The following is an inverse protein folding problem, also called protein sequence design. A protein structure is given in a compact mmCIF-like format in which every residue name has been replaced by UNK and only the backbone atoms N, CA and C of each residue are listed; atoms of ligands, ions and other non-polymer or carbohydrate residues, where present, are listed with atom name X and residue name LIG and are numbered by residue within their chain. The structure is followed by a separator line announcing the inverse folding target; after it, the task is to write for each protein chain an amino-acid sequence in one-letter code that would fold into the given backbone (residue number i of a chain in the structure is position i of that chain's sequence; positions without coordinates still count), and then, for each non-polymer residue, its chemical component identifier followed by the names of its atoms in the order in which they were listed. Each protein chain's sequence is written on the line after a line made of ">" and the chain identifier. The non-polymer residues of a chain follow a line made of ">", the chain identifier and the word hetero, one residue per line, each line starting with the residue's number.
data_IF_868597321668
#
_entry.id   IF_868597321668
#
_cell.length_a   1.000
_cell.length_b   1.000
_cell.length_c   1.000
_cell.angle_alpha   90.00
_cell.angle_beta   90.00
_cell.angle_gamma   90.00
#
_symmetry.space_group_name_H-M   'P 1'
#
loop_
_entity.id
_entity.type
_entity.pdbx_description
1 polymer ?
#
# COMPACT_ATOMS: atom_id res chain seq x y z
N UNK A 1 6.35 18.24 10.35
CA UNK A 1 5.54 17.82 11.45
C UNK A 1 6.10 16.63 12.46
N UNK A 2 6.60 16.33 13.25
CA UNK A 2 6.64 15.23 14.10
C UNK A 2 5.69 14.89 14.90
N UNK A 3 4.93 13.82 14.62
CA UNK A 3 3.97 13.40 15.34
C UNK A 3 4.50 11.99 16.62
N UNK A 4 3.56 12.20 17.73
CA UNK A 4 3.38 10.52 18.35
C UNK A 4 2.38 9.46 17.41
N UNK A 5 3.42 8.47 16.89
CA UNK A 5 2.77 7.41 16.43
C UNK A 5 2.64 6.83 17.29
N UNK A 6 1.12 6.18 18.01
CA UNK A 6 0.84 4.99 18.53
C UNK A 6 0.81 3.81 17.77
N UNK A 7 1.13 2.45 19.03
CA UNK A 7 1.55 1.17 18.52
C UNK A 7 0.64 0.46 17.35
N UNK A 8 -0.78 1.06 17.48
CA UNK A 8 -1.95 1.01 16.32
C UNK A 8 -1.46 1.30 14.94
N UNK A 9 -0.99 2.68 14.63
CA UNK A 9 -1.10 3.68 13.77
C UNK A 9 0.37 2.89 13.25
N UNK A 10 1.24 2.30 14.14
CA UNK A 10 2.28 1.48 13.72
C UNK A 10 2.23 0.31 12.88
N UNK A 11 1.05 -0.65 13.43
CA UNK A 11 0.72 -1.26 12.80
C UNK A 11 -0.28 -1.73 11.41
N UNK A 12 -1.31 -0.73 11.64
CA UNK A 12 -1.76 0.02 10.05
C UNK A 12 -0.31 0.36 9.11
N UNK A 13 0.31 1.08 9.38
CA UNK A 13 1.33 1.35 8.42
C UNK A 13 2.50 0.02 8.09
N UNK A 14 2.43 -0.61 8.95
CA UNK A 14 3.49 -1.96 8.61
C UNK A 14 2.62 -2.87 7.78
N UNK A 15 0.90 -2.42 7.81
CA UNK A 15 0.10 -3.38 7.02
C UNK A 15 0.27 -3.15 5.59
N UNK A 16 -0.06 -1.30 5.53
CA UNK A 16 -0.20 -0.65 4.45
C UNK A 16 1.46 -0.78 3.52
N UNK A 17 2.46 -1.09 4.22
CA UNK A 17 3.63 -1.21 3.55
C UNK A 17 4.16 -2.35 3.25
N UNK A 18 3.83 -3.70 3.63
CA UNK A 18 4.02 -4.88 3.85
C UNK A 18 3.63 -5.04 1.57
N UNK A 19 2.65 -5.02 1.19
CA UNK A 19 2.89 -5.30 0.02
C UNK A 19 3.33 -4.50 -1.06
N UNK A 20 4.10 -3.45 -0.67
CA UNK A 20 4.93 -3.06 -1.56
C UNK A 20 6.21 -4.10 -1.41
N UNK A 21 6.79 -4.48 -0.85
CA UNK A 21 7.45 -5.54 -1.01
C UNK A 21 7.40 -7.19 -1.23
N UNK A 22 5.74 -7.46 -0.44
CA UNK A 22 5.57 -9.24 -0.99
C UNK A 22 5.40 -8.84 -2.75
N UNK A 23 4.47 -7.71 -3.11
CA UNK A 23 4.05 -7.96 -4.55
C UNK A 23 5.35 -7.82 -5.61
N UNK A 24 6.23 -7.03 -5.34
CA UNK A 24 7.65 -6.93 -5.96
C UNK A 24 8.43 -8.14 -6.15
N UNK A 25 8.52 -8.71 -4.62
CA UNK A 25 9.14 -10.43 -5.19
C UNK A 25 8.43 -11.43 -5.40
N UNK A 26 7.03 -11.56 -5.92
CA UNK A 26 6.33 -12.34 -6.97
C UNK A 26 5.98 -11.80 -7.98
N UNK A 27 6.46 -10.49 -8.19
CA UNK A 27 6.33 -9.84 -9.73
C UNK A 27 7.26 -10.30 -10.39
N UNK A 28 8.97 -10.81 -9.55
CA UNK A 28 9.73 -10.83 -9.90
C UNK A 28 10.32 -12.49 -10.15
N UNK A 29 9.46 -13.04 -9.15
CA UNK A 29 9.53 -14.74 -9.30
C UNK A 29 8.74 -15.67 -9.81
N UNK A 30 7.47 -14.83 -10.46
CA UNK A 30 6.06 -15.41 -11.19
C UNK A 30 6.08 -14.62 -11.99
N UNK A 31 6.63 -15.15 -13.47
CA UNK A 31 6.19 -14.80 -14.74
C UNK A 31 4.93 -13.82 -15.25
N UNK A 32 4.17 -14.86 -14.37
CA UNK A 32 2.54 -15.37 -14.75
C UNK A 32 1.93 -13.92 -13.61
N UNK A 33 2.80 -13.43 -12.97
CA UNK A 33 2.16 -12.01 -11.78
C UNK A 33 1.73 -11.45 -13.18
N UNK A 34 2.96 -10.52 -13.74
CA UNK A 34 2.68 -9.40 -14.42
C UNK A 34 2.41 -9.66 -16.27
N UNK A 35 3.02 -11.02 -16.60
CA UNK A 35 3.19 -11.06 -17.80
C UNK A 35 1.68 -12.12 -18.20
N UNK A 36 0.65 -12.34 -17.36
CA UNK A 36 -0.83 -13.00 -17.67
C UNK A 36 -0.23 -14.46 -17.84
N UNK A 37 -1.69 -15.33 -18.31
CA UNK A 37 -1.29 -16.46 -18.55
C UNK A 37 -0.30 -16.92 -19.66
N UNK A 38 0.54 -18.14 -19.01
CA UNK A 38 1.60 -18.52 -20.13
C UNK A 38 2.83 -17.65 -20.59
N UNK A 39 3.06 -17.03 -19.56
CA UNK A 39 4.15 -15.58 -19.53
C UNK A 39 5.39 -17.04 -18.73
N UNK A 40 6.89 -17.39 -20.32
CA UNK A 40 7.95 -17.84 -19.35
C UNK A 40 9.01 -17.31 -18.66
N UNK A 41 8.51 -15.85 -18.64
CA UNK A 41 9.89 -15.21 -18.50
C UNK A 41 9.38 -13.97 -17.66
N UNK A 42 10.32 -13.14 -17.15
CA UNK A 42 10.13 -11.80 -16.30
C UNK A 42 10.04 -10.46 -17.37
N UNK A 43 9.02 -9.99 -17.61
CA UNK A 43 8.70 -9.31 -18.46
C UNK A 43 9.26 -7.60 -18.10
N UNK A 44 9.40 -6.73 -18.62
CA UNK A 44 9.39 -5.07 -18.31
C UNK A 44 8.63 -4.61 -17.26
N UNK A 45 7.43 -4.88 -17.62
CA UNK A 45 6.24 -4.48 -16.77
C UNK A 45 6.62 -4.80 -15.05
N UNK A 46 7.06 -6.43 -14.76
CA UNK A 46 7.33 -6.24 -13.41
C UNK A 46 8.51 -5.74 -13.04
N UNK A 47 9.23 -5.43 -13.48
CA UNK A 47 10.28 -4.07 -12.97
C UNK A 47 9.72 -2.68 -12.78
N UNK A 48 9.27 -2.77 -13.91
CA UNK A 48 8.88 -0.86 -13.57
C UNK A 48 7.97 -1.20 -12.26
N UNK A 49 7.13 -1.80 -11.88
CA UNK A 49 6.40 -2.47 -10.82
C UNK A 49 6.76 -2.68 -9.65
N UNK A 50 8.01 -3.52 -10.02
CA UNK A 50 9.13 -3.60 -9.01
C UNK A 50 9.65 -2.47 -8.17
N UNK A 51 10.28 -1.41 -9.17
CA UNK A 51 10.87 -0.34 -8.85
C UNK A 51 9.79 0.65 -8.09
N UNK A 52 8.56 1.15 -8.38
CA UNK A 52 7.33 1.87 -8.00
C UNK A 52 6.93 1.79 -6.86
N UNK A 53 7.08 0.37 -6.80
CA UNK A 53 6.27 -0.10 -5.30
C UNK A 53 7.85 -0.84 -3.99
N UNK A 54 8.69 -0.54 -4.37
CA UNK A 54 9.66 -0.45 -3.63
C UNK A 54 10.18 0.98 -3.00
N UNK A 55 10.03 2.05 -4.34
CA UNK A 55 10.20 3.43 -4.28
C UNK A 55 9.07 3.78 -3.11
N UNK A 56 7.98 3.48 -2.80
CA UNK A 56 6.57 3.68 -2.05
C UNK A 56 6.94 2.96 -0.90
N UNK A 57 7.81 1.84 -0.52
CA UNK A 57 7.71 1.63 0.49
C UNK A 57 8.65 1.80 1.41
N UNK A 58 9.74 2.35 0.66
CA UNK A 58 10.82 2.92 1.10
C UNK A 58 10.60 4.09 1.67
N UNK A 59 9.80 4.68 1.07
CA UNK A 59 9.41 6.33 0.99
C UNK A 59 8.37 6.35 1.98
N UNK A 60 7.59 5.06 3.13
CA UNK A 60 6.81 5.01 4.05
C UNK A 60 7.51 4.36 4.98
N UNK A 61 8.85 4.01 4.86
CA UNK A 61 9.78 3.61 6.01
C UNK A 61 10.46 5.29 6.35
N UNK A 62 10.85 5.84 5.64
CA UNK A 62 11.37 6.87 5.72
C UNK A 62 10.38 8.07 6.48
N UNK A 63 9.21 7.79 6.20
CA UNK A 63 7.87 8.61 7.01
C UNK A 63 7.74 8.34 7.95
N UNK A 64 7.80 7.13 8.00
CA UNK A 64 7.60 6.26 9.58
C UNK A 64 8.93 6.98 10.59
N UNK A 65 10.38 6.58 10.50
CA UNK A 65 10.91 7.02 11.16
C UNK A 65 11.51 8.02 11.40
N UNK A 66 11.32 9.47 10.33
CA UNK A 66 11.08 10.94 10.95
C UNK A 66 9.46 11.13 11.23
N UNK A 67 9.15 10.23 11.74
CA UNK A 67 7.94 10.64 12.11
C UNK A 67 7.02 11.87 11.61
N UNK A 68 7.03 11.81 10.17
CA UNK A 68 6.23 12.92 9.45
C UNK A 68 4.67 12.70 9.02
N UNK A 69 4.48 13.26 9.67
CA UNK A 69 2.95 13.07 10.06
C UNK A 69 2.33 13.05 8.15
N UNK A 70 2.00 14.30 7.99
CA UNK A 70 1.74 14.98 6.64
C UNK A 70 2.22 13.96 5.53
N UNK A 71 3.75 13.79 5.62
CA UNK A 71 4.09 12.29 4.27
C UNK A 71 3.73 11.39 4.62
N UNK A 72 3.16 10.91 5.89
CA UNK A 72 2.36 9.25 5.95
C UNK A 72 0.73 9.79 5.45
N UNK A 73 0.04 10.78 5.84
CA UNK A 73 -0.94 11.21 5.45
C UNK A 73 -1.17 10.75 3.71
N UNK A 74 -0.07 11.49 3.35
CA UNK A 74 0.23 11.83 1.52
C UNK A 74 0.63 10.28 0.93
N UNK A 75 1.24 9.51 1.82
CA UNK A 75 1.65 8.36 1.05
C UNK A 75 -0.01 7.05 1.69
N UNK A 76 -0.38 7.53 2.59
CA UNK A 76 -1.84 6.39 2.42
C UNK A 76 -2.57 6.50 1.45
N UNK A 77 -2.77 7.97 1.68
CA UNK A 77 -3.74 8.78 0.54
C UNK A 77 -3.42 8.01 -0.69
N UNK A 78 -2.69 8.38 -0.88
CA UNK A 78 -1.88 7.61 -2.50
C UNK A 78 -2.32 6.45 -2.74
N UNK A 79 -1.91 5.74 -1.34
CA UNK A 79 -1.76 3.95 -1.31
C UNK A 79 -3.15 3.49 -1.52
N UNK A 80 -4.62 4.11 -1.07
CA UNK A 80 -6.00 4.13 -0.77
C UNK A 80 -6.16 4.15 -2.25
N UNK A 81 -5.92 5.64 -2.67
CA UNK A 81 -6.50 5.91 -4.66
C UNK A 81 -5.87 4.17 -5.35
N UNK A 82 -4.63 3.97 -4.90
CA UNK A 82 -4.10 2.98 -5.70
C UNK A 82 -4.54 1.73 -5.81
N UNK A 83 -4.99 1.02 -4.73
CA UNK A 83 -5.92 0.07 -4.03
C UNK A 83 -7.08 0.13 -4.55
N UNK A 84 -8.00 1.33 -4.78
CA UNK A 84 -9.22 1.37 -5.24
C UNK A 84 -9.32 0.73 -6.42
N UNK A 85 -8.07 0.83 -7.61
CA UNK A 85 -7.89 0.52 -9.30
C UNK A 85 -7.55 -0.69 -8.88
N UNK A 86 -6.71 -1.53 -8.01
CA UNK A 86 -5.90 -2.40 -8.25
C UNK A 86 -7.10 -3.76 -7.73
N UNK A 87 -8.08 -3.44 -7.09
CA UNK A 87 -8.98 -4.66 -6.74
C UNK A 87 -9.27 -4.63 -7.51
N UNK A 88 -10.34 -3.50 -8.55
CA UNK A 88 -11.11 -3.93 -9.18
C UNK A 88 -10.17 -4.63 -10.88
N UNK A 89 -9.12 -3.84 -10.77
CA UNK A 89 -8.25 -4.81 -11.78
C UNK A 89 -7.56 -6.23 -11.72
N UNK A 90 -7.74 -6.47 -10.63
CA UNK A 90 -7.45 -8.02 -10.03
C UNK A 90 -8.54 -8.79 -10.38
N UNK A 91 -9.97 -8.53 -10.08
CA UNK A 91 -11.05 -9.14 -10.41
C UNK A 91 -11.03 -9.16 -11.75
N UNK A 92 -11.13 -8.26 -12.48
CA UNK A 92 -11.54 -7.93 -13.88
C UNK A 92 -10.96 -9.16 -15.06
N UNK A 93 -9.03 -9.03 -14.80
CA UNK A 93 -8.39 -9.73 -15.23
C UNK A 93 -8.56 -11.04 -14.99
N UNK A 94 -9.34 -11.70 -13.70
CA UNK A 94 -9.24 -12.89 -13.17
C UNK A 94 -8.04 -13.59 -12.55
N UNK A 95 -6.68 -12.37 -11.83
CA UNK A 95 -5.87 -12.44 -11.45
C UNK A 95 -6.07 -12.88 -9.62
N UNK A 96 -7.42 -13.18 -9.43
CA UNK A 96 -7.31 -13.77 -8.25
C UNK A 96 -8.19 -15.32 -8.07
N UNK A 97 -7.31 -15.85 -7.33
CA UNK A 97 -7.45 -17.40 -7.32
C UNK A 97 -8.85 -17.51 -6.41
N UNK A 98 -9.38 -16.68 -5.07
CA UNK A 98 -10.52 -16.46 -4.83
C UNK A 98 -10.98 -15.09 -4.76
N UNK A 99 -11.88 -14.66 -5.50
CA UNK A 99 -12.36 -13.25 -5.35
C UNK A 99 -12.89 -12.92 -3.73
N UNK A 100 -13.42 -13.64 -3.15
CA UNK A 100 -14.07 -13.18 -1.73
C UNK A 100 -12.79 -12.98 -1.10
N UNK A 101 -11.86 -14.21 -1.04
CA UNK A 101 -10.16 -13.49 -0.12
C UNK A 101 -10.32 -12.55 -0.31
N UNK A 102 -9.94 -11.80 -1.95
CA UNK A 102 -9.34 -10.98 -2.61
C UNK A 102 -9.46 -9.78 -1.85
N UNK A 103 -10.79 -9.86 -2.05
CA UNK A 103 -12.08 -8.51 -1.68
C UNK A 103 -12.05 -8.02 -0.29
N UNK A 104 -12.13 -9.28 0.82
CA UNK A 104 -11.89 -9.37 2.16
C UNK A 104 -10.80 -8.59 2.60
N UNK A 105 -9.50 -9.36 1.85
CA UNK A 105 -7.87 -8.30 2.23
C UNK A 105 -8.09 -7.11 2.11
N UNK A 106 -8.50 -6.48 0.93
CA UNK A 106 -8.43 -4.99 0.76
C UNK A 106 -9.73 -4.36 1.18
N UNK A 107 -10.30 -5.12 2.23
CA UNK A 107 -11.75 -4.18 2.80
C UNK A 107 -11.01 -3.98 4.25
N UNK A 108 -10.58 -5.26 4.89
CA UNK A 108 -10.35 -5.21 6.29
C UNK A 108 -9.29 -4.93 6.67
N UNK A 109 -7.66 -5.28 5.32
CA UNK A 109 -6.56 -4.74 6.04
C UNK A 109 -5.83 -3.53 5.24
N UNK A 110 -6.73 -3.16 4.18
CA UNK A 110 -6.50 -2.08 3.38
C UNK A 110 -7.40 -0.65 3.46
N UNK A 111 -8.41 -0.64 3.10
CA UNK A 111 -9.42 0.06 2.91
C UNK A 111 -9.94 0.99 4.29
N UNK A 112 -10.20 -0.33 5.45
CA UNK A 112 -10.53 0.40 6.74
C UNK A 112 -9.34 1.07 7.10
N UNK A 113 -8.17 0.14 7.37
CA UNK A 113 -7.20 0.81 8.28
C UNK A 113 -6.66 1.94 7.71
N UNK A 114 -6.41 2.21 6.32
CA UNK A 114 -6.39 3.78 5.78
C UNK A 114 -6.87 4.31 6.19
N UNK A 115 -8.58 4.60 6.34
CA UNK A 115 -9.38 5.86 6.50
C UNK A 115 -9.21 6.14 8.08
N UNK A 116 -8.88 4.68 8.88
CA UNK A 116 -8.43 5.36 10.61
C UNK A 116 -7.14 6.01 10.33
N UNK A 117 -6.22 5.58 9.61
CA UNK A 117 -4.82 6.19 9.72
C UNK A 117 -4.87 7.74 9.41
N UNK A 118 -5.67 7.73 8.44
CA UNK A 118 -5.92 9.14 7.73
C UNK A 118 -6.59 9.80 8.59
N UNK A 119 -7.63 9.50 8.94
CA UNK A 119 -8.81 10.13 9.95
C UNK A 119 -7.65 10.65 11.03
N UNK A 120 -7.03 9.72 11.72
CA UNK A 120 -5.98 10.44 12.98
C UNK A 120 -5.44 11.26 12.34
N UNK A 121 -4.19 10.97 11.51
CA UNK A 121 -3.12 11.84 10.73
C UNK A 121 -3.72 13.62 10.63
N UNK A 122 -5.14 13.22 9.82
CA UNK A 122 -5.93 14.65 9.53
C UNK A 122 -5.72 15.30 10.69
N UNK A 123 -6.59 14.74 11.59
CA UNK A 123 -6.25 15.70 13.52
C UNK A 123 -5.17 15.86 13.90
N UNK A 124 -4.46 15.27 13.91
CA UNK A 124 -2.96 15.57 14.06
C UNK A 124 -2.72 16.89 13.62
N UNK A 125 -2.81 17.28 12.43
CA UNK A 125 -2.30 17.91 11.63
C UNK A 125 -2.99 19.39 11.97
N UNK A 126 -4.48 18.95 11.89
CA UNK A 126 -5.10 20.22 12.45
C UNK A 126 -5.68 21.05 13.91
N UNK A 127 -5.33 20.19 15.07
CA UNK A 127 -5.32 19.92 15.79
C UNK A 127 -3.78 21.38 16.66
N UNK A 128 -2.74 20.90 15.84
CA UNK A 128 -1.45 21.74 15.82
C UNK A 128 -1.45 23.39 15.06
N UNK A 129 -2.17 23.42 13.90
CA UNK A 129 -2.05 24.80 13.47
C UNK A 129 -2.99 25.59 14.39
N UNK A 130 -3.33 25.28 15.47
CA UNK A 130 -4.89 25.73 16.05
C UNK A 130 -3.94 26.26 17.45
N UNK A 131 -2.71 25.98 17.88
CA UNK A 131 -2.43 26.22 19.12
C UNK A 131 -1.06 27.19 18.07
#
# INVERSE_FOLDING_TARGET
>A
MKISIPWWLTLIIVIETLPMFIGPMVALTNPGFMGGPGATAIGFAAYIYTARNIAVGLAFIIAYFLKNGPMLFILIFIRLITDLIDLPTFLSFGLATNEVRVMAIFVFLYYIPAFIALRYLWKQMTYEKRI
#
